data_IF_952565029354
#
_entry.id   IF_952565029354
#
_cell.length_a   1.000
_cell.length_b   1.000
_cell.length_c   1.000
_cell.angle_alpha   90.00
_cell.angle_beta   90.00
_cell.angle_gamma   90.00
#
_symmetry.space_group_name_H-M   'P 1'
#
loop_
_entity.id
_entity.type
_entity.pdbx_description
1 polymer ?
#
# COMPACT_ATOMS: atom_id res chain seq x y z
N UNK A 1 3.90 7.45 -4.38
CA UNK A 1 3.48 7.23 -5.69
C UNK A 1 1.62 7.22 -5.77
N UNK A 2 1.10 6.71 -5.53
CA UNK A 2 -0.75 7.04 -5.32
C UNK A 2 -1.22 8.49 -4.87
N UNK A 3 -0.67 9.04 -3.96
CA UNK A 3 -1.23 10.50 -3.83
C UNK A 3 -1.06 11.57 -5.00
N UNK A 4 0.76 11.13 -5.78
CA UNK A 4 0.85 11.94 -6.72
C UNK A 4 -0.37 11.96 -8.18
N UNK A 5 -0.66 10.61 -8.26
CA UNK A 5 -1.51 9.82 -9.37
C UNK A 5 -2.79 10.52 -9.48
N UNK A 6 -3.24 10.70 -8.16
CA UNK A 6 -4.55 11.24 -7.51
C UNK A 6 -4.29 12.87 -8.14
N UNK A 7 -3.78 13.55 -8.63
CA UNK A 7 -3.69 15.19 -8.51
C UNK A 7 -4.45 14.98 -9.68
N UNK A 8 -4.35 14.20 -10.76
CA UNK A 8 -5.12 14.91 -12.06
C UNK A 8 -6.77 14.62 -12.05
N UNK A 9 -6.56 13.64 -11.40
CA UNK A 9 -8.50 13.03 -10.83
C UNK A 9 -9.30 13.95 -10.22
N UNK A 10 -8.50 14.91 -9.77
CA UNK A 10 -8.86 15.83 -8.69
C UNK A 10 -9.09 17.45 -9.63
N UNK A 11 -8.71 16.97 -11.40
CA UNK A 11 -9.62 17.75 -12.36
C UNK A 11 -10.29 17.55 -12.96
N UNK A 12 -11.77 18.25 -12.93
CA UNK A 12 -12.54 17.55 -14.27
C UNK A 12 -11.88 17.21 -15.57
N UNK A 13 -11.55 18.42 -15.82
CA UNK A 13 -10.56 18.52 -17.46
C UNK A 13 -9.34 17.17 -18.13
N UNK A 14 -9.25 16.35 -16.38
CA UNK A 14 -8.42 15.33 -16.80
C UNK A 14 -9.41 13.93 -16.36
N UNK A 15 -9.79 14.37 -15.52
CA UNK A 15 -10.42 13.46 -15.41
C UNK A 15 -11.81 12.87 -16.22
N UNK A 16 -12.05 13.65 -16.77
CA UNK A 16 -12.94 12.74 -17.94
C UNK A 16 -12.44 12.10 -18.83
N UNK A 17 -11.11 11.89 -19.29
CA UNK A 17 -10.30 10.71 -19.82
C UNK A 17 -9.62 10.30 -18.94
N UNK A 18 -10.13 10.24 -17.89
CA UNK A 18 -9.28 9.14 -16.77
C UNK A 18 -10.42 8.25 -15.98
N UNK A 19 -11.54 8.84 -15.71
CA UNK A 19 -12.12 8.11 -15.46
C UNK A 19 -13.31 7.35 -15.93
N UNK A 20 -13.45 6.23 -15.17
CA UNK A 20 -13.63 4.39 -15.25
C UNK A 20 -11.92 3.79 -16.22
N UNK A 21 -11.44 4.28 -16.42
CA UNK A 21 -9.74 3.58 -16.54
C UNK A 21 -9.43 3.08 -15.77
N UNK A 22 -8.23 1.74 -16.21
CA UNK A 22 -7.44 1.73 -15.61
C UNK A 22 -6.35 2.27 -14.29
N UNK A 23 -6.39 3.72 -15.22
CA UNK A 23 -5.58 4.48 -14.24
C UNK A 23 -6.74 4.93 -12.92
N UNK A 24 -7.44 5.48 -12.78
CA UNK A 24 -8.66 5.59 -11.38
C UNK A 24 -8.24 4.43 -10.33
N UNK A 25 -8.56 3.17 -11.15
CA UNK A 25 -8.43 1.71 -10.40
C UNK A 25 -6.46 1.63 -9.72
N UNK A 26 -5.46 1.63 -10.63
CA UNK A 26 -4.79 2.03 -10.24
C UNK A 26 -3.87 3.11 -9.07
N UNK A 27 -4.82 4.09 -9.38
CA UNK A 27 -4.56 4.92 -8.43
C UNK A 27 -5.04 4.90 -6.84
N UNK A 28 -5.89 3.95 -6.96
CA UNK A 28 -6.80 3.74 -5.66
C UNK A 28 -5.92 2.68 -5.13
N UNK A 29 -5.38 2.03 -5.86
CA UNK A 29 -4.79 0.53 -5.36
C UNK A 29 -3.33 1.29 -4.58
N UNK A 30 -2.58 2.17 -5.68
CA UNK A 30 -1.71 2.54 -4.78
C UNK A 30 -1.13 3.55 -3.79
N UNK A 31 -2.63 4.14 -3.34
CA UNK A 31 -2.86 4.51 -2.23
C UNK A 31 -3.39 4.11 -0.85
N UNK A 32 -4.58 3.22 -1.04
CA UNK A 32 -4.87 2.53 -0.49
C UNK A 32 -4.07 1.32 0.35
N UNK A 33 -3.84 0.52 -0.66
CA UNK A 33 -2.83 -1.09 -0.71
C UNK A 33 -1.71 -0.46 -0.16
N UNK A 34 -0.83 0.03 -0.29
CA UNK A 34 0.33 0.31 0.03
C UNK A 34 0.49 1.07 1.24
N UNK A 35 -0.53 2.50 1.68
CA UNK A 35 -0.78 3.37 2.41
C UNK A 35 -0.91 2.25 3.61
N UNK A 36 -2.27 1.81 3.49
CA UNK A 36 -2.83 1.46 4.63
C UNK A 36 -1.98 0.59 4.90
N UNK A 37 -2.23 -0.83 4.23
CA UNK A 37 -1.90 -2.44 4.43
C UNK A 37 -0.50 -2.68 5.35
N UNK A 38 0.65 -1.57 4.85
CA UNK A 38 1.50 -1.89 5.22
C UNK A 38 1.76 -1.12 6.44
N UNK A 39 1.15 0.25 6.77
CA UNK A 39 0.88 0.87 7.95
C UNK A 39 0.33 -0.37 8.67
N UNK A 40 -0.53 -1.21 8.14
CA UNK A 40 -1.54 -1.95 9.01
C UNK A 40 -0.19 -3.35 9.76
N UNK A 41 0.48 -3.91 8.58
CA UNK A 41 1.47 -4.70 9.14
C UNK A 41 3.04 -4.50 10.20
N UNK A 42 3.30 -3.30 9.59
CA UNK A 42 4.53 -2.28 10.18
C UNK A 42 3.85 -2.00 11.99
N UNK A 43 2.75 -1.67 12.01
CA UNK A 43 1.65 -1.43 13.40
C UNK A 43 1.68 -3.14 14.13
N UNK A 44 1.60 -4.80 13.57
CA UNK A 44 1.65 -5.60 13.63
C UNK A 44 2.91 -5.79 14.36
N UNK A 45 3.94 -5.97 13.17
CA UNK A 45 5.63 -6.46 13.97
C UNK A 45 6.54 -5.12 14.85
N UNK A 46 5.34 -3.87 14.77
CA UNK A 46 6.33 -3.35 16.08
C UNK A 46 5.61 -3.51 17.82
N UNK A 47 4.27 -3.57 17.36
CA UNK A 47 3.13 -4.05 18.37
C UNK A 47 2.70 -5.10 18.84
N UNK A 48 3.57 -6.09 18.46
CA UNK A 48 3.36 -7.71 18.68
C UNK A 48 3.67 -7.91 19.52
N UNK A 49 4.96 -7.65 20.13
CA UNK A 49 5.63 -7.88 21.62
C UNK A 49 5.03 -7.22 22.67
N UNK A 50 4.41 -6.02 22.78
CA UNK A 50 3.68 -5.51 23.56
C UNK A 50 2.00 -6.27 23.79
N UNK A 51 2.32 -6.67 22.73
CA UNK A 51 0.54 -7.51 22.47
C UNK A 51 0.45 -9.19 23.09
N UNK A 52 1.42 -9.73 22.57
CA UNK A 52 1.56 -11.34 22.85
C UNK A 52 2.91 -11.45 24.17
N UNK A 53 3.75 -10.63 24.24
CA UNK A 53 4.84 -11.02 25.00
C UNK A 53 5.83 -11.57 24.80
N UNK A 54 5.70 -11.95 23.21
CA UNK A 54 6.60 -13.01 22.77
C UNK A 54 7.04 -12.06 21.23
N UNK A 55 8.14 -11.86 20.60
CA UNK A 55 9.21 -10.90 20.09
C UNK A 55 8.71 -11.85 18.39
N UNK A 56 8.61 -11.86 17.29
CA UNK A 56 8.12 -11.88 15.82
C UNK A 56 9.51 -12.03 15.76
N UNK A 57 9.90 -13.30 14.67
CA UNK A 57 11.23 -13.49 14.06
C UNK A 57 11.76 -12.73 13.11
N UNK A 58 12.43 -12.08 13.16
CA UNK A 58 13.02 -11.04 11.84
C UNK A 58 13.71 -11.22 10.88
N UNK A 59 13.70 -12.63 10.59
CA UNK A 59 13.92 -13.13 9.24
C UNK A 59 12.66 -13.07 8.63
N UNK A 60 11.67 -13.99 9.03
CA UNK A 60 10.34 -14.80 8.92
C UNK A 60 9.66 -13.36 8.40
N UNK A 61 9.83 -11.97 9.17
CA UNK A 61 9.37 -10.90 8.85
C UNK A 61 9.77 -10.27 7.94
N UNK A 62 11.02 -10.35 7.20
CA UNK A 62 11.70 -10.06 6.31
C UNK A 62 11.16 -10.45 4.90
N UNK A 63 10.87 -11.98 5.27
CA UNK A 63 10.95 -12.52 3.77
C UNK A 63 9.05 -12.12 4.16
N UNK A 64 8.49 -11.71 4.63
CA UNK A 64 7.31 -11.22 4.50
C UNK A 64 7.10 -10.16 3.51
N UNK A 65 7.64 -8.82 4.04
CA UNK A 65 8.14 -7.72 3.59
C UNK A 65 8.46 -7.76 2.42
N UNK A 66 9.50 -8.49 1.61
CA UNK A 66 10.20 -8.15 0.44
C UNK A 66 9.05 -8.77 -0.72
N UNK A 67 9.16 -9.53 -0.61
CA UNK A 67 7.72 -9.97 -1.96
C UNK A 67 6.57 -8.95 -1.54
N UNK A 68 5.81 -9.13 -1.04
CA UNK A 68 4.74 -8.00 -0.33
C UNK A 68 5.14 -6.81 -1.73
N UNK A 69 5.75 -6.38 -0.55
CA UNK A 69 6.22 -5.14 -1.43
C UNK A 69 6.93 -5.09 -3.15
N UNK A 70 7.03 -6.36 -3.55
CA UNK A 70 7.19 -6.50 -5.12
C UNK A 70 6.27 -6.62 -5.74
N UNK A 71 5.51 -7.69 -5.24
CA UNK A 71 4.01 -7.87 -5.90
C UNK A 71 3.24 -6.88 -5.61
N UNK A 72 3.29 -5.82 -4.83
CA UNK A 72 2.22 -4.49 -4.58
C UNK A 72 2.69 -3.62 -5.89
N UNK A 73 3.92 -3.75 -6.37
CA UNK A 73 3.87 -2.82 -7.48
C UNK A 73 4.19 -3.56 -8.89
N UNK A 74 4.33 -4.90 -9.02
CA UNK A 74 4.09 -5.30 -10.35
C UNK A 74 3.05 -5.77 -10.86
N UNK A 75 1.73 -5.68 -10.15
CA UNK A 75 0.20 -5.57 -10.07
C UNK A 75 -0.16 -4.75 -10.13
#
# INVERSE_FOLDING_TARGET
>A
IGGLTGIPLAFNSADLYLHDTYYIIAHFHYIVAPGTIFGLFAGIYYWFPKATGRKMNDFWGKVHFWPTLICMNVI
#
